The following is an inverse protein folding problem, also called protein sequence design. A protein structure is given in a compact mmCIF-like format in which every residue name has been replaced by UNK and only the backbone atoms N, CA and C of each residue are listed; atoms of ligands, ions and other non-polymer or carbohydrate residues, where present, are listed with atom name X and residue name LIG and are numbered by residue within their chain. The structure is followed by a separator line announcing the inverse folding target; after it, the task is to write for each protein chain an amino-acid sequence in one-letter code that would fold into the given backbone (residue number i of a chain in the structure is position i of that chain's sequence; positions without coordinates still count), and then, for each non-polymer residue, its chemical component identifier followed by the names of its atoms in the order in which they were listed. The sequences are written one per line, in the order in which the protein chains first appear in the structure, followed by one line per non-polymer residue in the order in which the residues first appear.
data_IF_037430270807
#
_entry.id   IF_037430270807
#
_cell.length_a   1.000
_cell.length_b   1.000
_cell.length_c   1.000
_cell.angle_alpha   90.00
_cell.angle_beta   90.00
_cell.angle_gamma   90.00
#
_symmetry.space_group_name_H-M   'P 1'
#
loop_
_entity.id
_entity.type
_entity.pdbx_description
1 polymer ?
#
# COMPACT_ATOMS: atom_id res chain seq x y z
N UNK A 1 -15.25 2.57 -8.81
CA UNK A 1 -13.60 2.12 -8.46
C UNK A 1 -13.47 3.02 -6.68
N UNK A 2 -13.52 1.44 -6.16
CA UNK A 2 -13.12 1.96 -4.42
C UNK A 2 -11.94 1.42 -3.96
N UNK A 3 -10.95 2.60 -3.43
CA UNK A 3 -10.12 2.23 -2.46
C UNK A 3 -10.14 2.77 -0.99
N UNK A 4 -9.81 1.50 0.02
CA UNK A 4 -9.92 2.03 1.34
C UNK A 4 -8.55 2.31 1.82
N UNK A 5 -8.26 2.58 2.91
CA UNK A 5 -7.25 2.83 3.70
C UNK A 5 -7.38 2.68 4.91
N UNK A 6 -6.78 1.68 5.83
CA UNK A 6 -6.68 1.93 6.98
C UNK A 6 -5.38 2.65 7.58
N UNK A 7 -5.35 3.69 8.27
CA UNK A 7 -4.55 4.78 8.28
C UNK A 7 -4.51 4.83 9.88
N UNK A 8 -3.21 5.00 10.29
CA UNK A 8 -2.72 5.72 11.75
C UNK A 8 -1.78 6.92 11.69
N UNK A 9 -2.03 7.54 10.11
CA UNK A 9 -1.01 8.66 10.13
C UNK A 9 -2.49 9.78 9.53
N UNK A 10 -2.59 11.19 9.31
CA UNK A 10 -3.44 12.43 8.61
C UNK A 10 -3.45 11.83 7.38
N UNK A 11 -4.65 11.54 6.98
CA UNK A 11 -4.78 11.46 5.40
C UNK A 11 -5.63 12.48 4.91
N UNK A 12 -5.26 13.87 5.23
CA UNK A 12 -5.75 15.28 4.72
C UNK A 12 -5.05 15.24 3.05
N UNK A 13 -3.96 15.18 3.13
CA UNK A 13 -3.43 15.09 1.72
C UNK A 13 -3.44 13.97 1.03
N UNK A 14 -4.28 12.83 1.60
CA UNK A 14 -4.94 11.51 0.79
C UNK A 14 -5.92 11.91 -0.33
N UNK A 15 -7.03 12.43 0.64
CA UNK A 15 -8.34 13.10 0.39
C UNK A 15 -7.95 13.83 -0.90
N UNK A 16 -6.98 15.26 -0.57
CA UNK A 16 -7.21 16.00 -1.17
C UNK A 16 -6.74 15.97 -2.61
N UNK A 17 -5.28 14.86 -2.77
CA UNK A 17 -4.85 14.42 -3.54
C UNK A 17 -6.19 13.50 -4.45
N UNK A 18 -6.57 12.55 -4.15
CA UNK A 18 -7.84 11.65 -4.61
C UNK A 18 -8.62 12.64 -5.06
N UNK A 19 -9.24 13.87 -4.40
CA UNK A 19 -10.35 14.38 -5.14
C UNK A 19 -9.67 15.47 -6.34
N UNK A 20 -8.22 16.16 -6.21
CA UNK A 20 -8.19 16.32 -7.18
C UNK A 20 -7.93 15.66 -8.60
N UNK A 21 -7.26 13.89 -8.28
CA UNK A 21 -6.97 13.17 -9.48
C UNK A 21 -8.88 12.65 -9.74
N UNK A 22 -9.73 12.67 -9.25
CA UNK A 22 -11.13 12.63 -9.36
C UNK A 22 -11.78 13.59 -10.33
N UNK A 23 -11.87 14.98 -9.89
CA UNK A 23 -11.56 15.88 -10.83
C UNK A 23 -11.44 16.12 -12.41
N UNK A 24 -9.45 16.48 -12.08
CA UNK A 24 -8.94 16.68 -13.46
C UNK A 24 -9.09 15.10 -14.45
N UNK A 25 -9.43 14.32 -14.08
CA UNK A 25 -9.44 12.62 -14.84
C UNK A 25 -11.27 12.28 -14.71
N UNK A 26 -11.73 12.61 -14.35
CA UNK A 26 -13.53 12.46 -14.17
C UNK A 26 -13.47 11.45 -14.16
N UNK A 27 -12.93 10.81 -12.93
CA UNK A 27 -13.05 9.09 -12.44
C UNK A 27 -14.13 9.12 -11.60
N UNK A 28 -14.96 7.85 -11.31
CA UNK A 28 -15.99 7.63 -10.16
C UNK A 28 -14.99 6.47 -9.17
N UNK A 29 -14.22 7.96 -8.95
CA UNK A 29 -12.89 7.57 -7.81
C UNK A 29 -13.97 7.36 -5.80
N UNK A 30 -14.29 6.49 -5.27
CA UNK A 30 -14.77 6.47 -3.88
C UNK A 30 -13.33 5.97 -3.40
N UNK A 31 -12.87 7.06 -2.27
CA UNK A 31 -11.80 6.80 -0.85
C UNK A 31 -12.82 6.42 -0.09
N UNK A 32 -12.17 5.74 0.86
CA UNK A 32 -12.84 5.26 2.04
C UNK A 32 -11.45 5.61 3.06
N UNK A 33 -11.71 6.02 4.04
CA UNK A 33 -10.07 5.84 5.23
C UNK A 33 -10.76 5.49 6.58
N UNK A 34 -10.58 4.46 7.49
CA UNK A 34 -10.30 4.28 8.91
C UNK A 34 -9.19 4.16 9.25
N UNK A 35 -9.61 4.90 10.53
CA UNK A 35 -8.73 4.79 11.60
C UNK A 35 -8.42 3.24 12.30
N UNK A 36 -7.05 2.77 12.88
CA UNK A 36 -7.78 1.46 13.42
C UNK A 36 -8.26 1.58 14.65
N UNK A 37 -7.17 2.87 15.35
CA UNK A 37 -8.41 3.23 16.72
C UNK A 37 -9.51 3.35 17.03
N UNK A 38 -10.29 3.80 16.08
CA UNK A 38 -11.79 3.71 15.87
C UNK A 38 -12.45 2.38 15.25
N UNK A 39 -12.12 1.64 14.93
CA UNK A 39 -12.15 0.14 15.33
C UNK A 39 -11.98 -0.23 16.57
N UNK A 40 -10.43 -0.14 17.02
CA UNK A 40 -9.96 -1.13 18.53
C UNK A 40 -11.21 -0.18 19.64
N UNK A 41 -11.75 0.51 19.75
CA UNK A 41 -12.27 1.57 20.74
C UNK A 41 -13.66 1.69 20.11
N UNK A 42 -14.26 0.85 18.92
CA UNK A 42 -15.84 0.33 18.69
C UNK A 42 -16.40 1.64 18.40
N UNK A 43 -16.10 2.64 17.88
CA UNK A 43 -16.77 3.66 17.46
C UNK A 43 -17.24 3.58 15.99
N UNK A 44 -17.19 2.62 15.47
CA UNK A 44 -17.65 2.44 14.13
C UNK A 44 -18.20 0.85 14.06
N UNK A 45 -18.85 0.73 13.42
CA UNK A 45 -19.13 -0.64 13.27
C UNK A 45 -18.90 -1.39 12.23
N UNK A 46 -18.18 -2.67 13.20
CA UNK A 46 -17.36 -3.53 12.35
C UNK A 46 -17.90 -4.03 11.08
N UNK A 47 -19.32 -4.19 11.03
CA UNK A 47 -20.05 -4.88 9.79
C UNK A 47 -20.14 -3.84 8.64
N UNK A 48 -19.94 -2.20 8.81
CA UNK A 48 -19.86 -1.23 7.77
C UNK A 48 -18.17 -1.37 7.43
N UNK A 49 -17.42 -1.54 8.55
CA UNK A 49 -15.79 -1.63 7.92
C UNK A 49 -15.73 -2.93 7.20
N UNK A 50 -16.02 -3.97 7.69
CA UNK A 50 -15.98 -5.36 6.88
C UNK A 50 -16.79 -5.22 5.58
N UNK A 51 -17.97 -4.65 5.31
CA UNK A 51 -18.41 -4.57 4.35
C UNK A 51 -17.29 -3.57 3.27
N UNK A 52 -17.02 -2.40 3.72
CA UNK A 52 -16.27 -1.44 2.98
C UNK A 52 -14.80 -2.43 2.11
N UNK A 53 -14.28 -2.79 3.23
CA UNK A 53 -12.81 -3.44 3.51
C UNK A 53 -12.96 -4.50 1.70
N UNK A 54 -14.14 -5.50 1.96
CA UNK A 54 -14.58 -6.55 1.06
C UNK A 54 -14.99 -6.14 -0.77
N UNK A 55 -15.80 -4.98 -0.49
CA UNK A 55 -16.33 -4.33 -2.08
C UNK A 55 -15.64 -3.81 -2.26
N UNK A 56 -14.33 -3.41 -1.51
CA UNK A 56 -12.88 -1.99 -1.95
C UNK A 56 -12.06 -2.91 -3.42
N UNK A 57 -12.11 -2.51 -4.31
CA UNK A 57 -11.10 -2.89 -5.21
C UNK A 57 -9.38 -2.89 -4.98
N UNK A 58 -9.07 -2.35 -4.05
CA UNK A 58 -7.85 -2.01 -3.48
C UNK A 58 -8.00 -1.73 -2.03
N UNK A 59 -7.73 -2.11 -1.44
CA UNK A 59 -7.09 -1.83 0.21
C UNK A 59 -5.71 -1.40 0.40
N UNK A 60 -5.22 -0.42 1.43
CA UNK A 60 -3.97 0.13 1.56
C UNK A 60 -4.27 0.12 3.30
N UNK A 61 -3.13 -0.68 3.81
CA UNK A 61 -3.66 -1.42 5.41
C UNK A 61 -1.77 -0.61 6.04
N UNK A 62 -1.95 0.35 7.29
CA UNK A 62 -1.30 0.77 8.36
C UNK A 62 -1.87 0.72 9.83
N UNK A 63 -1.52 -0.32 10.06
CA UNK A 63 -1.98 -0.59 11.46
C UNK A 63 -0.73 -1.36 12.53
N UNK A 64 -0.88 0.01 13.27
CA UNK A 64 0.46 -0.33 13.97
C UNK A 64 0.60 -1.24 15.31
N UNK A 65 1.10 -2.01 15.23
CA UNK A 65 0.70 -2.88 16.84
C UNK A 65 -0.06 -4.20 16.85
N UNK A 66 -0.78 -4.42 17.93
CA UNK A 66 -1.89 -5.19 18.18
C UNK A 66 -3.37 -4.46 18.61
N UNK A 67 -3.85 -5.15 17.92
CA UNK A 67 -5.10 -4.72 18.73
C UNK A 67 -6.13 -5.42 17.86
N UNK A 68 -7.97 -5.28 18.08
CA UNK A 68 -8.64 -5.92 17.43
C UNK A 68 -9.10 -5.58 15.72
N UNK A 69 -8.27 -4.12 15.83
CA UNK A 69 -8.29 -3.57 14.41
C UNK A 69 -7.42 -5.00 12.77
N UNK A 70 -6.55 -4.96 13.41
CA UNK A 70 -5.23 -6.24 13.06
C UNK A 70 -6.21 -7.29 12.48
N UNK A 71 -7.09 -7.78 13.38
CA UNK A 71 -7.54 -9.40 13.21
C UNK A 71 -8.74 -8.93 12.68
N UNK A 72 -9.77 -7.71 12.56
CA UNK A 72 -10.96 -7.72 12.13
C UNK A 72 -10.48 -7.55 10.59
N UNK A 73 -9.29 -6.29 10.17
CA UNK A 73 -8.67 -6.24 8.49
C UNK A 73 -8.50 -7.75 8.66
N UNK A 74 -8.05 -8.17 9.19
CA UNK A 74 -7.31 -9.74 8.87
C UNK A 74 -8.25 -10.79 7.98
N UNK A 75 -9.39 -10.50 9.00
CA UNK A 75 -10.24 -12.09 8.46
C UNK A 75 -11.35 -11.62 7.69
N UNK A 76 -11.49 -10.32 7.53
CA UNK A 76 -12.70 -9.34 6.26
C UNK A 76 -11.84 -9.66 5.22
N UNK A 77 -10.31 -10.14 4.70
CA UNK A 77 -9.35 -9.66 3.79
C UNK A 77 -8.93 -11.07 3.40
N UNK A 78 -8.54 -12.00 3.76
CA UNK A 78 -7.70 -13.31 4.21
C UNK A 78 -8.16 -14.10 2.91
N UNK A 79 -9.64 -13.82 2.71
CA UNK A 79 -10.06 -14.68 1.66
C UNK A 79 -10.56 -14.05 0.46
N UNK A 80 -10.52 -12.77 0.74
CA UNK A 80 -10.99 -11.67 -0.76
C UNK A 80 -9.80 -11.78 -1.61
N UNK A 81 -10.36 -11.58 -3.18
CA UNK A 81 -9.36 -11.22 -4.20
C UNK A 81 -9.07 -10.17 -4.49
N UNK A 82 -9.40 -9.29 -3.85
CA UNK A 82 -9.36 -7.31 -4.19
C UNK A 82 -7.87 -7.28 -3.80
N UNK A 83 -6.93 -5.78 -3.99
CA UNK A 83 -5.98 -5.66 -3.85
C UNK A 83 -5.49 -5.67 -2.59
N UNK A 84 -4.59 -5.88 -2.03
CA UNK A 84 -3.95 -6.02 -0.84
C UNK A 84 -2.65 -5.38 -0.34
N UNK A 85 -2.62 -4.36 -0.19
CA UNK A 85 -1.31 -3.95 0.46
C UNK A 85 -0.88 -3.54 1.90
N UNK A 86 0.37 -3.99 2.35
CA UNK A 86 0.72 -3.85 3.70
C UNK A 86 1.55 -2.78 3.55
N UNK A 87 1.11 -1.25 3.92
CA UNK A 87 2.09 0.04 3.79
C UNK A 87 3.07 -0.17 5.24
N UNK A 88 2.87 -1.35 5.99
CA UNK A 88 4.43 -0.88 7.31
C UNK A 88 4.70 -2.04 6.81
N UNK A 89 6.05 -2.63 7.56
CA UNK A 89 6.87 -3.69 6.95
C UNK A 89 6.44 -4.96 6.92
N UNK A 90 7.66 -5.57 6.11
CA UNK A 90 6.93 -6.59 5.34
C UNK A 90 6.96 -7.95 6.02
N UNK A 91 6.00 -7.53 7.56
CA UNK A 91 6.43 -8.84 8.59
C UNK A 91 4.69 -8.92 8.79
N UNK A 92 4.46 -10.16 9.58
CA UNK A 92 3.01 -9.86 10.42
C UNK A 92 1.75 -10.68 9.45
N UNK A 93 0.68 -10.59 10.16
CA UNK A 93 -0.54 -11.07 9.05
C UNK A 93 -0.44 -10.35 7.97
N UNK A 94 -0.46 -8.69 7.89
CA UNK A 94 -0.98 -8.00 6.93
C UNK A 94 -0.07 -8.39 5.86
N UNK A 95 1.22 -8.99 6.17
CA UNK A 95 2.05 -9.55 4.69
C UNK A 95 1.50 -10.37 4.01
N UNK A 96 1.21 -11.39 5.13
CA UNK A 96 0.71 -12.87 4.68
C UNK A 96 -0.76 -12.36 3.53
N UNK A 97 -1.07 -11.15 3.67
CA UNK A 97 -2.73 -11.08 2.99
C UNK A 97 -2.11 -10.48 1.94
N UNK A 98 -1.03 -9.50 1.84
CA UNK A 98 -0.61 -8.72 0.96
C UNK A 98 -0.21 -9.59 -0.55
N UNK A 99 -1.53 -8.60 -1.67
CA UNK A 99 -1.52 -9.16 -2.97
C UNK A 99 -1.66 -7.87 -3.67
N UNK A 100 -0.81 -7.54 -4.93
CA UNK A 100 -0.29 -6.61 -5.49
C UNK A 100 -0.11 -7.00 -7.22
N UNK A 101 -1.27 -7.24 -8.28
CA UNK A 101 -0.75 -8.05 -9.32
C UNK A 101 0.13 -9.33 -8.73
N UNK A 102 1.23 -9.66 -9.73
CA UNK A 102 1.71 -11.05 -9.57
C UNK A 102 2.50 -11.30 -8.09
N UNK A 103 2.57 -9.96 -7.49
CA UNK A 103 3.44 -10.00 -6.32
C UNK A 103 2.75 -10.69 -4.85
N UNK A 104 2.86 -11.23 -4.42
CA UNK A 104 2.23 -12.13 -3.06
C UNK A 104 3.56 -11.97 -1.59
N UNK A 105 2.85 -11.13 -0.66
CA UNK A 105 3.55 -10.70 0.55
C UNK A 105 3.37 -12.49 1.31
N UNK A 106 2.71 -13.57 0.98
CA UNK A 106 2.70 -14.82 1.54
C UNK A 106 3.88 -15.39 1.30
N UNK A 107 4.94 -15.51 -0.03
CA UNK A 107 5.21 -16.02 -0.46
C UNK A 107 6.98 -15.64 0.12
N UNK A 108 6.74 -13.43 0.58
CA UNK A 108 8.08 -13.51 1.09
C UNK A 108 7.98 -13.59 2.81
N UNK A 109 6.75 -13.84 3.50
CA UNK A 109 6.79 -13.42 5.31
C UNK A 109 7.36 -15.13 5.09
N UNK A 110 7.18 -15.77 5.03
CA UNK A 110 8.13 -17.29 5.10
C UNK A 110 9.60 -16.78 4.87
N UNK A 111 10.23 -15.81 4.38
CA UNK A 111 11.21 -16.03 4.01
C UNK A 111 12.04 -14.69 4.61
N UNK A 112 11.85 -14.10 5.41
CA UNK A 112 12.46 -12.72 5.76
C UNK A 112 12.58 -13.12 6.95
N UNK A 113 13.26 -13.14 8.13
CA UNK A 113 13.77 -13.13 9.63
C UNK A 113 13.18 -11.88 9.77
N UNK A 114 12.41 -11.77 11.33
CA UNK A 114 11.82 -10.98 12.20
C UNK A 114 12.98 -9.22 11.90
N UNK A 115 13.92 -9.96 12.39
CA UNK A 115 15.35 -9.13 12.48
C UNK A 115 15.04 -8.69 11.28
N UNK A 116 15.49 -8.76 10.32
CA UNK A 116 15.87 -7.87 8.66
C UNK A 116 14.51 -7.70 8.36
N UNK A 117 13.31 -7.60 8.63
CA UNK A 117 12.75 -6.57 7.79
C UNK A 117 12.03 -5.53 8.82
N UNK A 118 12.80 -4.58 8.82
CA UNK A 118 12.66 -3.32 9.96
C UNK A 118 12.77 -1.92 8.40
N UNK A 119 13.36 -2.47 7.70
CA UNK A 119 13.09 -1.10 6.74
C UNK A 119 13.23 -2.20 4.85
N UNK A 120 12.07 -1.25 4.75
CA UNK A 120 11.34 -2.03 3.30
C UNK A 120 12.74 -1.33 2.23
N UNK A 121 13.68 -0.81 2.18
CA UNK A 121 14.92 -0.86 1.44
C UNK A 121 15.91 -1.50 1.19
N UNK A 122 16.36 -2.90 2.70
CA UNK A 122 16.76 -3.97 2.91
C UNK A 122 16.13 -4.83 2.30
N UNK A 123 15.12 -4.87 2.30
CA UNK A 123 14.01 -5.92 1.48
C UNK A 123 14.46 -5.44 0.02
N UNK A 124 14.42 -4.65 -0.41
CA UNK A 124 14.39 -4.31 -1.86
C UNK A 124 15.84 -4.20 -2.50
N UNK A 125 16.78 -4.01 -1.37
CA UNK A 125 18.16 -4.70 -1.60
C UNK A 125 18.55 -5.59 -1.93
N UNK A 126 17.75 -6.73 -0.80
CA UNK A 126 17.99 -8.32 -1.27
C UNK A 126 16.51 -8.82 -2.81
N UNK A 127 15.83 -7.94 -3.18
CA UNK A 127 15.34 -8.14 -3.92
C UNK A 127 15.79 -7.82 -5.27
N UNK A 128 16.67 -7.05 -5.13
CA UNK A 128 17.74 -6.50 -6.69
C UNK A 128 18.45 -7.27 -6.67
N UNK A 129 19.31 -7.80 -5.41
CA UNK A 129 20.38 -8.94 -5.75
C UNK A 129 19.72 -10.46 -6.10
N UNK A 130 18.78 -10.75 -5.52
CA UNK A 130 17.83 -11.88 -5.55
C UNK A 130 18.21 -11.96 -7.65
N UNK A 131 17.26 -11.12 -7.87
CA UNK A 131 16.96 -10.49 -9.56
C UNK A 131 18.13 -10.78 -10.40
N UNK A 132 19.47 -10.07 -9.64
CA UNK A 132 20.74 -9.70 -10.30
C UNK A 132 21.02 -11.44 -10.68
N UNK A 133 20.93 -12.10 -9.62
CA UNK A 133 21.77 -13.70 -9.71
C UNK A 133 20.99 -14.04 -10.74
N UNK A 134 19.33 -14.37 -10.51
CA UNK A 134 18.89 -14.95 -11.21
C UNK A 134 18.42 -14.77 -12.95
N UNK A 135 18.42 -13.58 -13.34
CA UNK A 135 18.71 -13.00 -14.90
C UNK A 135 20.39 -12.93 -14.99
N UNK A 136 20.76 -13.64 -14.33
CA UNK A 136 22.32 -13.82 -14.83
C UNK A 136 22.67 -15.69 -14.64
N UNK A 137 21.46 -16.26 -13.81
CA UNK A 137 21.74 -17.22 -14.26
C UNK A 137 20.46 -18.03 -15.20
N UNK A 138 20.46 -17.12 -16.16
CA UNK A 138 19.59 -17.86 -17.21
C UNK A 138 17.70 -18.18 -16.63
N UNK A 139 17.65 -18.21 -15.34
CA UNK A 139 16.24 -18.34 -15.24
C UNK A 139 15.44 -16.95 -15.72
N UNK A 140 14.25 -17.34 -16.50
CA UNK A 140 13.49 -16.44 -16.71
C UNK A 140 12.26 -15.61 -15.39
N UNK A 141 12.44 -15.04 -14.74
CA UNK A 141 11.61 -14.29 -14.20
C UNK A 141 10.60 -14.04 -14.70
N UNK A 142 9.28 -13.89 -14.98
CA UNK A 142 8.71 -12.99 -15.21
C UNK A 142 8.60 -11.64 -15.14
N UNK A 143 8.69 -10.91 -15.86
CA UNK A 143 9.09 -9.32 -16.16
C UNK A 143 7.67 -9.11 -15.06
N UNK A 144 6.71 -9.23 -15.12
CA UNK A 144 5.27 -9.05 -14.29
C UNK A 144 5.89 -8.61 -12.47
N UNK A 145 6.78 -10.14 -11.96
CA UNK A 145 6.57 -10.27 -10.85
C UNK A 145 7.85 -9.14 -10.42
N UNK A 146 9.04 -8.89 -11.13
CA UNK A 146 9.84 -7.82 -10.89
C UNK A 146 9.38 -6.25 -10.90
N UNK A 147 8.54 -5.82 -11.90
CA UNK A 147 7.39 -4.67 -11.90
C UNK A 147 6.98 -4.24 -10.60
N UNK A 148 6.00 -5.52 -10.27
CA UNK A 148 4.96 -5.66 -9.12
C UNK A 148 5.65 -5.31 -7.59
N UNK A 149 6.70 -6.27 -7.63
CA UNK A 149 7.64 -5.73 -6.35
C UNK A 149 7.92 -4.74 -5.98
N UNK A 150 8.54 -3.79 -7.32
CA UNK A 150 9.49 -2.46 -7.65
C UNK A 150 7.58 -1.70 -7.27
N UNK A 151 6.75 -1.82 -7.62
CA UNK A 151 5.49 -0.93 -7.47
C UNK A 151 5.05 -0.90 -6.11
N UNK A 152 5.34 -2.42 -4.95
CA UNK A 152 5.27 -2.66 -3.67
C UNK A 152 5.81 -1.41 -3.20
N UNK A 153 7.28 -1.53 -3.53
CA UNK A 153 8.11 -0.68 -2.76
C UNK A 153 7.91 0.80 -3.16
N UNK A 154 7.08 1.42 -4.15
CA UNK A 154 7.13 2.65 -4.35
C UNK A 154 6.09 3.05 -3.76
N UNK A 155 5.21 2.47 -3.38
CA UNK A 155 3.64 2.12 -2.61
C UNK A 155 3.91 2.94 -1.06
N UNK A 156 4.99 1.65 -0.68
CA UNK A 156 5.72 1.79 1.24
C UNK A 156 6.38 2.90 0.85
N UNK A 157 7.06 3.97 0.16
CA UNK A 157 7.62 4.73 -0.03
C UNK A 157 7.29 6.07 -0.15
N UNK A 158 6.17 6.17 -0.83
CA UNK A 158 4.93 7.23 -1.12
C UNK A 158 4.41 7.07 -0.01
N UNK A 159 3.79 5.89 0.76
CA UNK A 159 2.97 6.37 2.38
C UNK A 159 4.35 6.97 3.08
N UNK A 160 5.24 6.45 3.14
CA UNK A 160 6.50 6.31 4.41
C UNK A 160 6.65 8.25 4.26
N UNK A 161 6.80 8.47 2.94
CA UNK A 161 7.64 9.97 3.00
C UNK A 161 6.22 11.48 3.51
N UNK A 162 4.61 10.42 2.61
CA UNK A 162 3.88 11.15 2.94
C UNK A 162 3.65 12.29 2.37
N UNK A 163 2.95 13.42 2.38
CA UNK A 163 2.38 14.56 1.75
C UNK A 163 2.03 14.24 0.60
N UNK A 164 0.94 15.53 0.04
CA UNK A 164 0.17 15.40 -0.96
C UNK A 164 0.45 14.59 -2.43
N UNK A 165 1.67 15.18 -2.86
CA UNK A 165 2.31 14.93 -3.95
C UNK A 165 2.78 13.11 -3.90
N UNK A 166 3.20 12.41 -3.00
CA UNK A 166 3.25 10.92 -2.48
C UNK A 166 2.01 10.71 -2.90
N UNK A 167 0.92 10.69 -1.99
CA UNK A 167 -0.17 10.12 -2.08
C UNK A 167 -0.86 10.13 -3.31
N UNK A 168 -0.29 11.16 -4.16
CA UNK A 168 -1.16 11.43 -5.67
C UNK A 168 -0.37 10.68 -6.15
N UNK A 169 0.64 10.44 -6.17
CA UNK A 169 1.76 9.63 -6.94
C UNK A 169 1.45 8.13 -6.67
N UNK A 170 0.97 8.00 -5.37
CA UNK A 170 0.46 6.40 -4.90
C UNK A 170 -0.89 5.75 -5.51
N UNK A 171 -2.04 6.70 -5.10
CA UNK A 171 -3.00 6.64 -6.22
C UNK A 171 -3.03 6.68 -7.71
N UNK A 172 -2.40 7.35 -8.33
CA UNK A 172 -2.27 7.55 -9.83
C UNK A 172 -1.49 5.86 -10.26
N UNK A 173 -0.58 5.12 -9.21
CA UNK A 173 0.29 3.94 -9.31
C UNK A 173 -0.90 2.56 -9.60
N UNK A 174 -1.52 3.07 -8.10
CA UNK A 174 -2.48 2.02 -8.02
C UNK A 174 -4.08 2.20 -9.03
N UNK A 175 -4.24 3.33 -9.63
CA UNK A 175 -5.41 3.53 -10.42
C UNK A 175 -5.02 2.92 -11.99
N UNK A 176 -3.65 3.34 -12.41
CA UNK A 176 -3.33 3.36 -13.60
C UNK A 176 -2.55 1.61 -13.79
N UNK A 177 -2.04 1.49 -12.68
CA UNK A 177 -1.42 0.12 -13.69
C UNK A 177 -2.17 -1.54 -12.51
N UNK A 178 -2.82 -1.09 -11.84
CA UNK A 178 -3.84 -2.10 -11.17
C UNK A 178 -5.61 -1.87 -11.65
N UNK A 179 -5.90 -0.95 -11.71
CA UNK A 179 -7.36 -0.90 -11.81
C UNK A 179 -7.63 -0.07 -13.41
N UNK A 180 -6.99 -0.59 -14.25
CA UNK A 180 -6.82 -0.03 -16.05
C UNK A 180 -7.39 1.14 -16.41
N UNK A 181 -7.05 2.30 -15.04
CA UNK A 181 -7.49 3.66 -15.36
C UNK A 181 -6.00 3.89 -16.82
N UNK A 182 -6.91 5.68 -17.58
CA UNK A 182 -5.91 5.93 -18.71
C UNK A 182 -5.30 7.23 -17.74
N UNK A 183 -4.28 6.96 -17.03
CA UNK A 183 -3.75 7.72 -16.23
C UNK A 183 -2.33 7.79 -16.49
N UNK A 184 -1.85 10.07 -16.69
CA UNK A 184 -0.23 9.32 -16.43
C UNK A 184 0.73 8.51 -15.60
N UNK A 185 1.52 8.07 -16.04
CA UNK A 185 2.66 7.32 -15.02
C UNK A 185 2.95 7.81 -13.59
N UNK A 186 3.15 7.72 -12.42
CA UNK A 186 3.13 7.90 -11.21
C UNK A 186 4.86 8.71 -11.13
N UNK A 187 5.08 9.28 -10.97
CA UNK A 187 6.14 10.03 -10.54
C UNK A 187 7.15 9.43 -9.39
N UNK A 188 8.77 9.06 -9.57
CA UNK A 188 9.18 8.64 -8.55
C UNK A 188 8.84 9.01 -6.80
N UNK A 189 8.71 8.18 -5.95
CA UNK A 189 8.99 8.75 -4.51
C UNK A 189 9.50 10.03 -4.25
N UNK A 190 8.98 10.99 -3.50
CA UNK A 190 9.64 12.41 -3.49
C UNK A 190 9.75 12.13 -1.91
N UNK A 191 11.23 11.99 -1.39
CA UNK A 191 11.48 12.05 -0.43
C UNK A 191 11.98 13.38 0.58
N UNK A 192 11.04 13.78 1.62
CA UNK A 192 11.41 14.87 2.36
C UNK A 192 12.78 15.08 3.13
N UNK A 193 13.29 16.00 3.36
CA UNK A 193 14.33 16.37 4.07
C UNK A 193 14.10 16.08 5.69
N UNK A 194 14.87 15.66 5.89
CA UNK A 194 15.45 15.77 7.66
C UNK A 194 14.18 16.33 8.39
N UNK A 195 15.23 18.22 7.99
CA UNK A 195 15.02 18.95 8.10
C UNK A 195 14.60 20.04 7.37
N UNK A 196 13.39 20.71 7.68
CA UNK A 196 13.03 22.05 6.57
C UNK A 196 12.40 22.58 7.31
N UNK A 197 12.39 24.16 6.56
CA UNK A 197 11.82 25.74 7.06
C UNK A 197 10.34 26.12 6.34
N UNK A 198 9.38 25.49 7.23
CA UNK A 198 7.69 25.73 6.70
C UNK A 198 7.40 27.28 6.68
N UNK A 199 7.09 27.52 5.06
CA UNK A 199 6.53 28.52 4.78
C UNK A 199 5.26 28.52 5.16
N UNK A 200 4.16 29.14 5.94
CA UNK A 200 3.03 28.85 5.70
C UNK A 200 2.07 30.00 5.13
N UNK A 201 2.56 30.29 4.17
CA UNK A 201 1.96 30.94 2.75
C UNK A 201 1.04 29.99 2.40
#
# INVERSE_FOLDING_TARGET
MKITFISTVSTAGLAQAAEEIKQQFNLSLQLKVYCPREIDEELIDDQVVKRDLQTSDAVCVDIRGSGRAIDLVYESLKEEKNIVVNLMAPMGKMMEITRLGSFSGKSMANRIRPEEARDPEEVWKKIQLAEGLVKTAGRIIPMGRVRDAGNYVSISRYWRYGGKENYRNLLLLLLRDYLNCSLPKAKEPLQYPEYGIFHPK
#
